data_IF_911146264115
#
_entry.id   IF_911146264115
#
_cell.length_a   1.000
_cell.length_b   1.000
_cell.length_c   1.000
_cell.angle_alpha   90.00
_cell.angle_beta   90.00
_cell.angle_gamma   90.00
#
_symmetry.space_group_name_H-M   'P 1'
#
loop_
_entity.id
_entity.type
_entity.pdbx_description
1 polymer ?
#
# COMPACT_ATOMS: atom_id res chain seq x y z
N UNK A 1 -22.38 2.57 -9.61
CA UNK A 1 -21.26 1.55 -8.41
C UNK A 1 -20.37 0.32 -8.99
N UNK A 2 -18.94 0.47 -9.53
CA UNK A 2 -18.60 -1.22 -9.25
C UNK A 2 -19.08 -2.21 -8.11
N UNK A 3 -18.65 -3.61 -8.63
CA UNK A 3 -18.84 -4.65 -7.74
C UNK A 3 -17.79 -3.89 -6.70
N UNK A 4 -16.45 -4.27 -7.78
CA UNK A 4 -14.57 -3.53 -7.06
C UNK A 4 -14.60 -2.78 -6.23
N UNK A 5 -15.39 -1.30 -6.18
CA UNK A 5 -15.55 -0.21 -5.51
C UNK A 5 -15.76 -0.55 -4.02
N UNK A 6 -17.33 -1.92 -4.36
CA UNK A 6 -18.18 -1.99 -3.05
C UNK A 6 -17.39 -2.77 -2.20
N UNK A 7 -16.29 -3.84 -2.65
CA UNK A 7 -15.85 -4.57 -2.21
C UNK A 7 -14.35 -3.60 -1.61
N UNK A 8 -13.76 -2.60 -1.58
CA UNK A 8 -12.78 -1.99 -1.24
C UNK A 8 -13.71 -1.14 -0.11
N UNK A 9 -14.43 -0.30 -0.68
CA UNK A 9 -15.20 0.34 0.86
C UNK A 9 -15.70 -1.02 1.66
N UNK A 10 -16.10 -1.70 1.52
CA UNK A 10 -16.20 -2.95 2.83
C UNK A 10 -15.12 -3.39 3.38
N UNK A 11 -13.91 -3.21 3.17
CA UNK A 11 -12.75 -3.58 3.30
C UNK A 11 -12.18 -2.02 4.19
N UNK A 12 -12.11 -1.54 3.60
CA UNK A 12 -11.98 -0.05 4.81
C UNK A 12 -12.98 0.22 5.73
N UNK A 13 -13.86 -0.34 5.57
CA UNK A 13 -15.11 -0.24 6.72
C UNK A 13 -14.58 -1.11 8.20
N UNK A 14 -14.43 -2.45 7.34
CA UNK A 14 -13.86 -3.42 8.37
C UNK A 14 -12.67 -2.97 8.99
N UNK A 15 -11.53 -2.35 8.11
CA UNK A 15 -10.51 -2.05 8.91
C UNK A 15 -10.64 -1.12 9.90
N UNK A 16 -11.65 0.04 9.77
CA UNK A 16 -11.84 1.19 10.94
C UNK A 16 -12.71 0.50 11.89
N UNK A 17 -13.17 -0.73 11.73
CA UNK A 17 -14.02 -1.15 12.76
C UNK A 17 -13.43 -2.11 13.64
N UNK A 18 -12.51 -3.02 12.62
CA UNK A 18 -11.81 -4.05 13.60
C UNK A 18 -10.26 -2.60 14.42
N UNK A 19 -10.13 -1.80 14.37
CA UNK A 19 -9.39 -1.22 15.25
C UNK A 19 -9.85 0.03 16.20
N UNK A 20 -11.15 0.05 16.37
CA UNK A 20 -11.91 1.26 16.90
C UNK A 20 -11.40 1.61 18.48
N UNK A 21 -10.97 0.32 19.15
CA UNK A 21 -10.67 0.43 20.32
C UNK A 21 -9.10 0.75 20.65
N UNK A 22 -8.60 1.28 19.78
CA UNK A 22 -7.21 1.63 19.25
C UNK A 22 -6.91 3.14 19.78
N UNK A 23 -6.75 3.72 20.56
CA UNK A 23 -6.39 4.91 21.20
C UNK A 23 -4.96 5.77 19.90
N UNK A 24 -5.72 5.96 18.83
CA UNK A 24 -4.45 6.31 17.45
C UNK A 24 -4.74 7.41 16.94
N UNK A 25 -4.19 8.70 17.36
CA UNK A 25 -4.32 9.59 16.37
C UNK A 25 -4.69 10.02 14.90
N UNK A 26 -4.74 9.02 14.08
CA UNK A 26 -5.10 8.65 12.82
C UNK A 26 -6.56 8.22 13.18
N UNK A 27 -6.69 7.15 13.84
CA UNK A 27 -8.01 6.66 13.80
C UNK A 27 -9.09 7.62 14.23
N UNK A 28 -8.22 8.65 15.22
CA UNK A 28 -9.27 9.69 15.77
C UNK A 28 -9.99 10.32 14.73
N UNK A 29 -8.92 10.59 13.43
CA UNK A 29 -9.24 11.82 12.38
C UNK A 29 -9.93 11.25 11.26
N UNK A 30 -10.46 10.24 11.75
CA UNK A 30 -11.16 9.42 10.19
C UNK A 30 -11.97 10.45 9.28
N UNK A 31 -11.84 10.49 8.01
CA UNK A 31 -12.71 11.44 7.56
C UNK A 31 -14.07 11.08 7.39
N UNK A 32 -15.03 12.07 7.18
CA UNK A 32 -16.44 12.07 7.66
C UNK A 32 -16.96 11.51 5.99
N UNK A 33 -16.03 12.12 4.91
CA UNK A 33 -16.79 11.94 3.51
C UNK A 33 -15.58 11.40 2.56
N UNK A 34 -15.14 10.12 2.93
CA UNK A 34 -14.03 9.42 2.65
C UNK A 34 -14.50 9.58 0.82
N UNK A 35 -13.23 10.05 -0.40
CA UNK A 35 -13.46 9.51 -1.55
C UNK A 35 -12.63 8.10 -2.04
N UNK A 36 -12.29 6.92 -2.99
CA UNK A 36 -11.68 6.66 -3.15
C UNK A 36 -11.14 6.88 -4.74
N UNK A 37 -9.68 6.67 -4.24
CA UNK A 37 -9.04 6.87 -6.11
C UNK A 37 -8.36 5.63 -6.43
N UNK A 38 -7.78 5.18 -7.31
CA UNK A 38 -7.27 3.99 -7.49
C UNK A 38 -6.50 4.24 -8.77
N UNK A 39 -5.31 3.44 -8.97
CA UNK A 39 -4.47 3.45 -10.07
C UNK A 39 -3.83 1.90 -10.32
N UNK A 40 -3.16 1.20 -11.14
CA UNK A 40 -2.90 0.11 -11.85
C UNK A 40 -1.19 0.86 -11.80
N UNK A 41 -0.24 -0.40 -11.68
CA UNK A 41 1.09 -0.02 -11.71
C UNK A 41 1.60 -1.34 -12.40
N UNK A 42 1.97 -1.39 -13.38
CA UNK A 42 2.64 -2.74 -14.57
C UNK A 42 4.33 -2.33 -14.57
N UNK A 43 4.35 -3.52 -13.71
CA UNK A 43 5.92 -3.62 -13.70
C UNK A 43 6.57 -5.11 -14.94
N UNK A 44 7.53 -4.60 -15.56
CA UNK A 44 8.07 -5.83 -16.36
C UNK A 44 9.72 -5.82 -16.25
N UNK A 45 10.33 -6.87 -16.38
CA UNK A 45 11.72 -7.10 -16.55
C UNK A 45 12.12 -6.55 -15.08
N UNK A 46 13.72 -6.06 -14.66
CA UNK A 46 13.76 -5.36 -13.39
C UNK A 46 12.87 -4.19 -13.53
N UNK A 47 12.55 -4.15 -11.78
CA UNK A 47 11.42 -2.87 -11.32
C UNK A 47 11.31 -3.38 -10.16
N UNK A 48 11.05 -1.51 -9.67
CA UNK A 48 11.17 -1.50 -8.21
C UNK A 48 10.11 -0.21 -8.05
N UNK A 49 9.34 0.47 -7.17
CA UNK A 49 9.22 1.68 -6.93
C UNK A 49 9.63 2.17 -5.58
N UNK A 50 10.19 3.35 -5.94
CA UNK A 50 10.72 3.95 -5.26
C UNK A 50 9.81 4.38 -3.74
N UNK A 51 10.78 4.35 -2.36
CA UNK A 51 10.17 4.78 -1.44
C UNK A 51 9.57 5.45 -1.46
N UNK A 52 7.79 6.23 -1.22
CA UNK A 52 7.18 7.69 -1.24
C UNK A 52 6.30 7.36 -0.22
N UNK A 53 5.44 8.38 -0.08
CA UNK A 53 3.96 8.80 1.27
C UNK A 53 2.66 9.29 -0.24
N UNK A 54 1.98 9.02 0.21
CA UNK A 54 0.47 9.52 -0.49
C UNK A 54 -0.11 10.75 0.32
N UNK A 55 0.23 11.94 -0.33
CA UNK A 55 0.12 13.19 0.78
C UNK A 55 -1.07 13.63 0.41
N UNK A 56 -2.36 13.37 -0.19
CA UNK A 56 -3.57 13.42 -0.45
C UNK A 56 -4.19 11.57 0.31
N UNK A 57 -3.28 10.84 0.50
CA UNK A 57 -4.32 9.77 1.03
C UNK A 57 -4.26 9.44 2.52
N UNK A 58 -5.49 9.06 3.11
CA UNK A 58 -5.54 9.25 4.48
C UNK A 58 -5.09 7.53 4.41
N UNK A 59 -5.43 6.30 3.53
CA UNK A 59 -5.23 4.85 3.88
C UNK A 59 -4.66 4.91 2.65
N UNK A 60 -3.73 4.38 2.87
CA UNK A 60 -3.24 3.52 1.16
C UNK A 60 -3.52 2.30 1.24
N UNK A 61 -3.58 1.24 0.23
CA UNK A 61 -3.92 0.04 -0.38
C UNK A 61 -3.00 -0.36 -1.39
N UNK A 62 -2.87 -1.80 -1.58
CA UNK A 62 -2.51 -2.25 -2.76
C UNK A 62 -2.77 -3.90 -2.72
N UNK A 63 -2.99 -4.02 -3.80
CA UNK A 63 -3.91 -5.38 -4.12
C UNK A 63 -2.88 -5.67 -5.69
N UNK A 64 -2.66 -7.19 -5.18
CA UNK A 64 -2.12 -7.68 -6.45
C UNK A 64 -2.62 -9.03 -7.25
N UNK A 65 -3.60 -8.19 -8.20
CA UNK A 65 -3.91 -9.42 -9.14
C UNK A 65 -3.54 -10.26 -9.93
N UNK A 66 -2.24 -10.10 -10.25
CA UNK A 66 -0.81 -10.99 -10.79
C UNK A 66 0.50 -10.93 -10.42
N UNK A 67 1.10 -11.81 -10.10
CA UNK A 67 2.54 -11.96 -9.37
C UNK A 67 3.01 -12.60 -10.47
N UNK A 68 4.53 -12.12 -11.13
CA UNK A 68 5.30 -13.02 -11.01
C UNK A 68 6.02 -14.28 -9.96
N UNK A 69 6.34 -15.73 -10.49
CA UNK A 69 6.61 -16.71 -9.74
C UNK A 69 8.32 -15.91 -9.00
N UNK A 70 9.32 -15.33 -9.43
CA UNK A 70 10.05 -14.56 -9.36
C UNK A 70 9.96 -13.91 -7.73
N UNK A 71 8.92 -13.98 -7.66
CA UNK A 71 8.33 -12.82 -6.17
C UNK A 71 8.24 -13.70 -5.33
N UNK A 72 9.48 -13.96 -4.58
CA UNK A 72 10.05 -14.79 -2.93
C UNK A 72 11.17 -13.90 -2.79
N UNK A 73 12.06 -14.42 -1.48
CA UNK A 73 13.27 -14.10 -0.76
C UNK A 73 13.42 -12.92 -0.75
N UNK A 74 12.07 -11.51 -0.46
CA UNK A 74 12.53 -10.20 -0.26
C UNK A 74 12.60 -9.84 -1.20
N UNK A 75 12.59 -10.34 -2.80
CA UNK A 75 12.09 -9.48 -4.34
C UNK A 75 10.75 -9.36 -4.60
N UNK A 76 10.65 -7.99 -5.09
CA UNK A 76 9.09 -7.33 -5.44
C UNK A 76 8.51 -7.45 -4.23
N UNK A 77 8.81 -7.54 -2.66
CA UNK A 77 7.74 -7.09 -1.77
C UNK A 77 7.26 -5.82 -1.49
N UNK A 78 6.07 -5.61 -0.70
CA UNK A 78 6.05 -4.28 -0.13
C UNK A 78 6.70 -3.72 0.80
N UNK A 79 7.55 -2.93 1.42
CA UNK A 79 8.46 -2.67 2.11
C UNK A 79 7.69 -1.16 2.92
N UNK A 80 7.23 -1.12 4.54
CA UNK A 80 6.80 -0.22 5.12
C UNK A 80 7.77 0.67 5.36
N UNK A 81 7.79 2.06 5.67
CA UNK A 81 8.51 2.71 7.07
C UNK A 81 10.14 3.01 6.37
N UNK A 82 10.55 2.82 5.42
CA UNK A 82 11.78 3.12 4.99
C UNK A 82 11.60 4.38 3.70
N UNK A 83 12.21 5.48 4.79
CA UNK A 83 12.01 6.78 3.75
C UNK A 83 13.34 6.44 2.35
N UNK A 84 12.86 7.65 1.94
CA UNK A 84 14.04 7.91 0.72
C UNK A 84 15.22 8.28 1.17
N UNK A 85 16.07 7.79 0.18
CA UNK A 85 17.56 7.92 0.53
C UNK A 85 17.80 9.41 1.39
N UNK A 86 17.61 10.03 0.47
CA UNK A 86 18.03 11.50 0.56
C UNK A 86 17.01 12.47 1.55
N UNK A 87 16.31 11.45 2.12
CA UNK A 87 14.89 11.92 3.16
C UNK A 87 15.97 11.83 4.81
N UNK A 88 15.89 13.47 5.08
CA UNK A 88 16.85 13.29 6.70
C UNK A 88 16.28 12.60 8.00
N UNK A 89 17.00 11.32 8.19
CA UNK A 89 16.86 10.77 9.37
C UNK A 89 17.42 10.93 10.45
N UNK A 90 17.23 10.95 11.82
CA UNK A 90 18.36 10.64 12.70
C UNK A 90 18.47 9.40 13.32
N UNK A 91 17.34 8.64 12.60
CA UNK A 91 17.33 7.28 13.47
C UNK A 91 17.14 6.50 12.61
N UNK A 92 17.68 5.48 12.66
CA UNK A 92 17.78 4.15 12.21
C UNK A 92 15.66 4.07 11.32
N UNK A 93 15.35 3.75 10.69
CA UNK A 93 14.01 3.41 10.32
C UNK A 93 13.51 2.37 10.78
N UNK A 94 12.48 2.25 11.38
CA UNK A 94 11.48 0.51 11.42
C UNK A 94 11.07 0.65 10.35
N UNK A 95 11.23 -0.60 9.77
CA UNK A 95 10.93 -1.13 8.51
C UNK A 95 10.13 -2.70 8.44
N UNK A 96 9.34 -2.75 7.92
CA UNK A 96 8.14 -4.37 7.62
C UNK A 96 8.31 -4.67 6.09
N UNK A 97 8.43 -5.81 6.34
CA UNK A 97 8.49 -6.35 4.67
C UNK A 97 7.74 -7.05 4.89
N UNK A 98 6.24 -7.50 3.85
CA UNK A 98 5.08 -8.35 3.42
C UNK A 98 5.64 -8.59 2.31
N UNK A 99 5.13 -10.07 2.00
CA UNK A 99 5.14 -10.87 0.99
C UNK A 99 4.16 -10.55 0.14
N UNK A 100 3.95 -10.17 -0.92
CA UNK A 100 3.00 -10.40 -1.85
C UNK A 100 2.24 -11.55 -1.75
N UNK A 101 1.01 -11.62 -1.99
CA UNK A 101 0.40 -13.11 -2.54
C UNK A 101 -0.69 -12.34 -3.43
N UNK A 102 -0.99 -13.74 -4.78
CA UNK A 102 -2.00 -13.19 -5.65
C UNK A 102 -3.56 -13.08 -4.95
N UNK A 103 -4.45 -12.16 -5.11
CA UNK A 103 -5.58 -11.97 -4.13
C UNK A 103 -5.48 -11.59 -2.85
N UNK A 104 -4.56 -11.09 -2.82
CA UNK A 104 -3.98 -10.02 -1.33
C UNK A 104 -4.07 -8.61 -1.43
N UNK A 105 -5.03 -8.07 -0.55
CA UNK A 105 -5.04 -6.72 -0.36
C UNK A 105 -4.24 -5.97 0.92
N UNK A 106 -3.46 -5.11 0.92
CA UNK A 106 -2.45 -5.19 2.48
C UNK A 106 -2.82 -3.06 2.53
N UNK A 107 -3.55 -2.96 3.65
CA UNK A 107 -3.93 -1.52 3.51
C UNK A 107 -2.51 -1.20 5.10
N UNK A 108 -2.26 0.40 4.77
CA UNK A 108 -1.32 1.00 5.89
C UNK A 108 -2.05 2.28 5.89
N UNK A 109 -1.32 3.05 6.74
CA UNK A 109 -1.82 4.61 7.04
C UNK A 109 -1.12 5.65 5.47
N UNK A 110 -1.76 6.19 5.12
CA UNK A 110 -1.13 7.07 3.66
C UNK A 110 -0.03 7.62 4.35
N UNK A 111 0.00 8.15 5.22
CA UNK A 111 1.41 9.00 5.50
C UNK A 111 2.78 7.67 5.60
N UNK A 112 2.59 6.55 5.87
CA UNK A 112 3.49 5.83 5.80
C UNK A 112 4.98 5.35 4.55
N UNK A 113 5.51 6.06 4.62
CA UNK A 113 6.81 5.69 4.00
C UNK A 113 6.63 3.98 3.42
N UNK A 114 6.55 3.72 1.81
CA UNK A 114 6.44 2.64 1.13
C UNK A 114 7.27 2.75 -0.08
N UNK A 115 7.68 0.73 -0.33
CA UNK A 115 8.07 0.61 -1.62
C UNK A 115 7.89 -0.40 -2.06
N UNK A 116 8.18 -1.24 -3.21
CA UNK A 116 8.39 -2.03 -3.69
C UNK A 116 10.18 -2.40 -3.99
N UNK A 117 10.39 -2.95 -3.35
CA UNK A 117 11.69 -3.69 -3.17
C UNK A 117 11.82 -3.91 -4.72
N UNK A 118 13.13 -4.19 -5.25
CA UNK A 118 13.76 -4.54 -6.19
C UNK A 118 13.54 -5.89 -6.50
N UNK A 119 12.98 -6.13 -7.82
CA UNK A 119 12.69 -7.70 -8.63
C UNK A 119 13.27 -7.87 -9.92
N UNK A 120 13.82 -8.70 -10.09
CA UNK A 120 14.12 -9.37 -11.75
C UNK A 120 13.26 -10.18 -12.10
N UNK A 121 12.22 -10.23 -12.76
CA UNK A 121 11.51 -11.06 -13.46
C UNK A 121 11.22 -10.95 -15.23
N UNK A 122 10.94 -12.16 -15.99
CA UNK A 122 10.68 -12.03 -17.46
C UNK A 122 9.05 -12.21 -17.56
N UNK A 123 8.09 -11.79 -16.38
CA UNK A 123 7.32 -11.94 -16.50
C UNK A 123 6.20 -10.55 -15.77
N UNK A 124 5.31 -10.03 -15.84
CA UNK A 124 4.57 -9.34 -15.29
C UNK A 124 4.30 -9.06 -14.00
N UNK A 125 4.57 -8.22 -13.33
CA UNK A 125 4.03 -7.88 -12.14
C UNK A 125 2.79 -6.44 -11.65
N UNK A 126 1.46 -6.98 -11.73
CA UNK A 126 0.29 -6.28 -11.70
C UNK A 126 -0.19 -5.88 -10.01
N UNK A 127 -0.11 -4.78 -10.04
CA UNK A 127 -0.54 -4.00 -8.55
C UNK A 127 -1.23 -3.23 -8.84
N UNK A 128 -3.13 -3.19 -8.05
CA UNK A 128 -3.76 -2.22 -8.23
C UNK A 128 -3.54 -1.66 -6.80
N UNK A 129 -2.97 0.17 -6.64
CA UNK A 129 -2.95 1.17 -5.94
C UNK A 129 -4.74 1.69 -5.35
N UNK A 130 -5.05 1.92 -4.13
CA UNK A 130 -6.40 2.70 -3.89
C UNK A 130 -5.51 3.43 -2.43
N UNK A 131 -6.08 4.40 -2.40
CA UNK A 131 -6.25 5.56 -1.50
C UNK A 131 -7.75 5.92 -1.05
N UNK A 132 -7.89 5.83 0.12
CA UNK A 132 -9.29 6.86 0.60
C UNK A 132 -8.18 8.27 0.72
N UNK A 133 -9.06 9.18 0.15
CA UNK A 133 -8.80 10.32 0.30
C UNK A 133 -9.83 11.05 1.12
N UNK A 134 -9.35 12.25 1.67
CA UNK A 134 -9.98 13.57 2.29
C UNK A 134 -10.39 14.04 1.06
N UNK A 135 -11.46 14.40 1.06
CA UNK A 135 -12.49 15.72 0.25
C UNK A 135 -13.40 16.52 1.02
#
# INVERSE_FOLDING_TARGET
MCIRDSLIEAAVADYRATRSELDHPFLARWPESPGLEAWGTLLEGEGTVDAHIHLEGYLGMVYYPELPPEVSEGQGWLELGRPPEDFPVQVEAVTKLIEPAQGRLVMFPGYMFHRTTPFNSKHRRISVAYDVVVR
#
